data_IF_329320405776
#
_entry.id   IF_329320405776
#
_cell.length_a   1.000
_cell.length_b   1.000
_cell.length_c   1.000
_cell.angle_alpha   90.00
_cell.angle_beta   90.00
_cell.angle_gamma   90.00
#
_symmetry.space_group_name_H-M   'P 1'
#
loop_
_entity.id
_entity.type
_entity.pdbx_description
1 polymer ?
#
# COMPACT_ATOMS: atom_id res chain seq x y z
N UNK A 1 16.62 -6.29 15.47
CA UNK A 1 17.20 -5.33 14.94
C UNK A 1 16.73 -6.12 13.51
N UNK A 2 15.93 -6.03 12.70
CA UNK A 2 16.17 -6.97 11.11
C UNK A 2 17.41 -6.65 10.54
N UNK A 3 17.83 -7.42 9.48
CA UNK A 3 19.09 -8.14 9.22
C UNK A 3 18.53 -8.32 7.81
N UNK A 4 19.43 -8.07 6.46
CA UNK A 4 18.78 -8.60 5.27
C UNK A 4 20.99 -9.06 5.09
N UNK A 5 20.70 -10.20 5.22
CA UNK A 5 21.91 -10.67 4.70
C UNK A 5 22.06 -10.66 3.13
N UNK A 6 23.26 -10.36 2.22
CA UNK A 6 22.85 -10.93 0.66
C UNK A 6 23.95 -11.43 0.34
N UNK A 7 24.14 -12.31 -0.75
CA UNK A 7 24.98 -13.27 -0.94
C UNK A 7 25.50 -12.83 -2.88
N UNK A 8 26.90 -12.49 -2.56
CA UNK A 8 27.27 -11.91 -4.10
C UNK A 8 26.99 -13.16 -5.11
N UNK A 9 27.84 -12.73 -6.15
CA UNK A 9 28.28 -13.19 -7.20
C UNK A 9 26.88 -14.08 -8.60
N UNK A 10 25.79 -13.91 -8.27
CA UNK A 10 24.96 -14.08 -8.88
C UNK A 10 24.14 -12.74 -9.67
N UNK A 11 24.07 -13.26 -11.14
CA UNK A 11 23.84 -11.64 -12.07
C UNK A 11 22.11 -12.09 -12.08
N UNK A 12 21.15 -11.21 -12.17
CA UNK A 12 19.96 -11.61 -11.94
C UNK A 12 19.47 -11.33 -13.33
N UNK A 13 18.30 -12.23 -13.51
CA UNK A 13 17.78 -12.56 -15.00
C UNK A 13 16.53 -12.81 -14.93
N UNK A 14 15.66 -12.35 -15.56
CA UNK A 14 14.25 -12.43 -15.22
C UNK A 14 13.01 -11.28 -15.67
N UNK A 15 11.97 -11.03 -14.42
CA UNK A 15 10.83 -10.18 -14.71
C UNK A 15 10.53 -9.88 -12.96
N UNK A 16 10.37 -9.13 -12.50
CA UNK A 16 8.95 -8.99 -11.65
C UNK A 16 7.93 -7.14 -11.75
N UNK A 17 7.32 -8.42 -10.65
CA UNK A 17 5.95 -7.05 -10.97
C UNK A 17 5.84 -6.11 -9.88
N UNK A 18 5.88 -4.70 -10.27
CA UNK A 18 6.22 -3.51 -9.06
C UNK A 18 5.01 -3.29 -8.65
N UNK A 19 4.53 -3.18 -7.44
CA UNK A 19 3.11 -2.60 -6.90
C UNK A 19 3.09 -0.74 -7.27
N UNK A 20 1.69 -0.44 -7.13
CA UNK A 20 1.85 0.91 -7.36
C UNK A 20 2.63 2.14 -6.66
N UNK A 21 2.57 3.28 -6.89
CA UNK A 21 3.64 4.00 -6.29
C UNK A 21 3.26 4.96 -5.10
N UNK A 22 3.50 4.60 -3.81
CA UNK A 22 3.36 5.31 -2.61
C UNK A 22 2.81 6.41 -2.59
N UNK A 23 3.82 7.46 -3.13
CA UNK A 23 3.62 8.94 -3.31
C UNK A 23 2.11 9.23 -3.87
N UNK A 24 1.60 8.30 -4.98
CA UNK A 24 0.58 8.49 -5.66
C UNK A 24 -0.40 7.93 -4.71
N UNK A 25 -0.54 6.67 -4.23
CA UNK A 25 -1.46 6.12 -3.18
C UNK A 25 -2.35 6.35 -2.09
N UNK A 26 -0.88 7.41 -1.04
CA UNK A 26 -1.55 8.16 -0.29
C UNK A 26 -2.45 9.30 -0.16
N UNK A 27 -2.29 10.08 -0.89
CA UNK A 27 -3.36 11.58 -1.43
C UNK A 27 -4.83 10.82 -2.14
N UNK A 28 -4.79 9.80 -2.64
CA UNK A 28 -6.24 8.56 -2.82
C UNK A 28 -6.70 8.32 -2.33
N UNK A 29 -5.91 7.65 -1.17
CA UNK A 29 -6.30 7.17 0.06
C UNK A 29 -7.12 8.47 1.18
N UNK A 30 -6.46 9.40 0.97
CA UNK A 30 -7.37 10.69 2.05
C UNK A 30 -8.33 11.13 0.89
N UNK A 31 -8.23 11.23 -0.76
CA UNK A 31 -9.39 11.91 -1.06
C UNK A 31 -11.12 11.03 -1.14
N UNK A 32 -10.37 9.60 -0.60
CA UNK A 32 -11.64 8.59 -1.04
C UNK A 32 -12.18 8.60 0.17
N UNK A 33 -11.94 9.33 1.38
CA UNK A 33 -12.58 9.76 2.82
C UNK A 33 -13.65 11.05 2.70
N UNK A 34 -13.44 11.31 1.01
CA UNK A 34 -14.25 13.02 1.18
C UNK A 34 -15.66 12.03 -0.33
N UNK A 35 -15.49 10.65 -1.13
CA UNK A 35 -16.54 10.52 -1.92
C UNK A 35 -17.63 9.90 -1.19
N UNK A 36 -18.63 9.28 -1.28
CA UNK A 36 -19.94 8.99 -0.76
C UNK A 36 -19.91 7.29 -0.92
N UNK A 37 -20.12 6.50 -0.46
CA UNK A 37 -20.17 5.29 -0.04
C UNK A 37 -18.87 4.66 -0.44
N UNK A 38 -18.46 3.44 -1.41
CA UNK A 38 -17.33 2.64 -0.95
C UNK A 38 -16.34 2.79 -2.31
N UNK A 39 -15.25 2.81 -2.08
CA UNK A 39 -14.23 3.72 -2.73
C UNK A 39 -13.26 2.58 -2.98
N UNK A 40 -12.63 2.10 -3.89
CA UNK A 40 -11.95 1.28 -4.12
C UNK A 40 -10.61 0.88 -4.77
N UNK A 41 -10.22 1.30 -4.08
CA UNK A 41 -7.85 1.63 -4.48
C UNK A 41 -7.35 0.59 -5.15
N UNK A 42 -6.79 0.17 -6.36
CA UNK A 42 -6.50 -1.13 -6.56
C UNK A 42 -4.31 -0.64 -7.00
N UNK A 43 -3.55 -1.53 -6.36
CA UNK A 43 -2.01 -1.68 -6.40
C UNK A 43 -1.52 -0.81 -5.76
N UNK A 44 -2.16 -0.66 -4.36
CA UNK A 44 -1.65 0.03 -2.58
C UNK A 44 -0.85 -0.89 -2.99
N UNK A 45 0.74 -0.19 -2.57
CA UNK A 45 1.88 -0.50 -1.69
C UNK A 45 1.50 -1.57 -0.87
N UNK A 46 2.21 -2.61 -0.22
CA UNK A 46 2.23 -2.96 0.98
C UNK A 46 2.98 -2.49 1.69
N UNK A 47 3.10 -1.33 2.92
CA UNK A 47 3.95 -0.65 3.37
C UNK A 47 3.62 -0.21 4.55
N UNK A 48 4.88 0.16 5.44
CA UNK A 48 4.53 1.14 6.83
C UNK A 48 3.83 1.99 6.52
N UNK A 49 4.00 2.87 5.83
CA UNK A 49 3.33 4.08 5.55
C UNK A 49 1.92 3.80 5.39
N UNK A 50 1.17 2.85 4.26
CA UNK A 50 -0.08 2.75 3.70
C UNK A 50 -0.64 2.15 4.75
N UNK A 51 0.10 1.31 5.41
CA UNK A 51 -0.73 0.48 6.47
C UNK A 51 -0.93 1.59 7.94
N UNK A 52 -0.33 2.58 8.50
CA UNK A 52 -0.53 3.55 9.57
C UNK A 52 -1.57 4.68 8.28
N UNK A 53 -1.36 4.90 7.24
CA UNK A 53 -2.89 5.52 6.56
C UNK A 53 -3.87 4.69 7.10
N UNK A 54 -4.25 3.25 6.68
CA UNK A 54 -5.18 2.79 6.96
C UNK A 54 -5.43 2.87 8.27
N UNK A 55 -4.75 2.93 9.16
CA UNK A 55 -5.09 3.25 10.89
C UNK A 55 -5.92 4.56 10.87
N UNK A 56 -5.15 5.59 10.43
CA UNK A 56 -5.36 6.57 10.27
C UNK A 56 -7.08 6.87 9.86
N UNK A 57 -7.27 6.46 8.82
CA UNK A 57 -8.51 6.46 8.06
C UNK A 57 -9.27 5.96 8.68
N UNK A 58 -9.10 4.49 9.48
CA UNK A 58 -10.13 3.78 10.88
C UNK A 58 -10.43 4.73 11.79
N UNK A 59 -9.46 5.23 12.46
CA UNK A 59 -9.56 6.14 13.41
C UNK A 59 -10.43 7.41 13.20
N UNK A 60 -10.48 7.97 11.86
CA UNK A 60 -11.38 8.78 11.64
C UNK A 60 -13.37 8.67 11.78
N UNK A 61 -13.21 6.98 11.23
CA UNK A 61 -14.56 6.70 11.27
C UNK A 61 -14.54 5.82 9.91
N UNK A 62 -13.61 5.51 9.16
CA UNK A 62 -13.72 4.82 7.99
C UNK A 62 -13.39 2.92 8.15
N UNK A 63 -14.40 2.34 7.11
CA UNK A 63 -13.87 0.98 7.20
C UNK A 63 -13.21 0.79 6.37
N UNK A 64 -12.07 0.11 6.73
CA UNK A 64 -10.89 -0.37 5.90
C UNK A 64 -11.12 -1.93 5.88
N UNK A 65 -10.67 -2.55 4.34
CA UNK A 65 -10.38 -3.41 3.92
C UNK A 65 -8.54 -3.78 3.19
N UNK A 66 -7.98 -4.29 3.42
CA UNK A 66 -6.87 -4.37 2.82
C UNK A 66 -6.12 -5.78 2.60
N UNK A 67 -6.14 -6.15 1.65
CA UNK A 67 -5.23 -7.47 0.43
C UNK A 67 -5.25 -7.53 -0.80
N UNK A 68 -4.03 -8.18 -0.60
CA UNK A 68 -3.38 -8.74 -1.53
C UNK A 68 -3.50 -6.89 -2.93
N UNK A 69 -3.26 -5.73 -2.66
CA UNK A 69 -2.75 -4.91 -2.61
C UNK A 69 -4.44 -3.66 -3.24
N UNK A 70 -5.48 -4.37 -2.77
CA UNK A 70 -6.79 -3.68 -3.05
C UNK A 70 -7.21 -3.48 -1.57
N UNK A 71 -7.53 -1.90 -1.53
CA UNK A 71 -7.65 -1.39 -0.72
C UNK A 71 -9.28 -1.03 -1.08
N UNK A 72 -10.32 -1.31 -0.14
CA UNK A 72 -12.11 -0.99 0.43
C UNK A 72 -12.04 -0.08 1.76
#
# INVERSE_FOLDING_TARGET
MDKIIIEGQNPLSGTVSISGAKNAVLPIMTAALMADGISRIDRVPDLRDTRTMIKLMEIVGAKCSFEKGFLK
#
